data_IF_377810097478
#
_entry.id   IF_377810097478
#
_cell.length_a   1.000
_cell.length_b   1.000
_cell.length_c   1.000
_cell.angle_alpha   90.00
_cell.angle_beta   90.00
_cell.angle_gamma   90.00
#
_symmetry.space_group_name_H-M   'P 1'
#
loop_
_entity.id
_entity.type
_entity.pdbx_description
1 polymer ?
#
# COMPACT_ATOMS: atom_id res chain seq x y z
N UNK A 1 -46.17 41.54 8.48
CA UNK A 1 -46.69 40.14 8.33
C UNK A 1 -45.64 39.83 7.33
N UNK A 2 -44.21 39.54 7.08
CA UNK A 2 -43.63 38.57 6.77
C UNK A 2 -43.16 37.28 7.13
N UNK A 3 -43.43 36.12 6.67
CA UNK A 3 -43.07 35.44 7.38
C UNK A 3 -41.77 34.39 6.76
N UNK A 4 -40.95 34.65 7.34
CA UNK A 4 -39.57 34.40 6.95
C UNK A 4 -39.14 32.81 7.95
N UNK A 5 -38.75 31.53 6.55
CA UNK A 5 -38.80 30.36 6.40
C UNK A 5 -37.28 29.72 7.17
N UNK A 6 -37.15 29.62 7.72
CA UNK A 6 -35.25 28.83 8.34
C UNK A 6 -35.71 27.85 7.40
N UNK A 7 -34.69 27.48 6.70
CA UNK A 7 -34.36 26.24 5.98
C UNK A 7 -32.56 25.90 6.47
N UNK A 8 -33.55 24.96 8.20
CA UNK A 8 -32.36 24.38 8.44
C UNK A 8 -31.32 23.34 8.22
N UNK A 9 -30.36 23.61 7.63
CA UNK A 9 -28.99 22.60 7.18
C UNK A 9 -29.14 21.78 8.52
N UNK A 10 -29.66 20.16 8.35
CA UNK A 10 -29.20 19.45 9.07
C UNK A 10 -27.36 19.11 9.26
N UNK A 11 -26.79 19.14 9.95
CA UNK A 11 -24.82 18.82 9.61
C UNK A 11 -25.15 17.21 9.25
N UNK A 12 -24.43 17.08 8.29
CA UNK A 12 -24.17 15.17 7.71
C UNK A 12 -23.48 15.04 9.07
N UNK A 13 -23.77 13.72 9.22
CA UNK A 13 -23.61 12.63 10.23
C UNK A 13 -22.14 12.32 9.92
N UNK A 14 -21.07 12.60 10.15
CA UNK A 14 -19.62 11.81 10.46
C UNK A 14 -20.25 10.24 10.38
N UNK A 15 -20.14 9.62 9.10
CA UNK A 15 -20.22 7.90 9.40
C UNK A 15 -18.88 8.35 9.45
N UNK A 16 -17.80 7.67 10.17
CA UNK A 16 -16.31 6.95 10.18
C UNK A 16 -17.24 5.19 9.95
N UNK A 17 -16.47 4.49 8.91
CA UNK A 17 -16.40 3.49 8.87
C UNK A 17 -16.56 2.94 10.03
N UNK A 18 -17.92 2.42 10.69
CA UNK A 18 -17.25 1.13 11.88
C UNK A 18 -17.16 -0.10 11.28
N UNK A 19 -15.78 -0.38 11.80
CA UNK A 19 -15.21 -1.66 11.26
C UNK A 19 -16.70 -2.78 11.90
N UNK A 20 -17.06 -3.50 10.86
CA UNK A 20 -17.70 -4.13 10.72
C UNK A 20 -17.50 -5.41 11.54
N UNK A 21 -17.97 -5.97 12.39
CA UNK A 21 -17.61 -7.26 12.99
C UNK A 21 -17.43 -8.25 12.24
N UNK A 22 -16.13 -8.84 11.69
CA UNK A 22 -15.79 -9.56 10.91
C UNK A 22 -16.64 -10.92 10.93
N UNK A 23 -17.63 -11.77 10.10
CA UNK A 23 -17.81 -12.98 10.14
C UNK A 23 -17.11 -13.61 11.29
N UNK A 24 -17.30 -14.98 12.06
CA UNK A 24 -16.40 -16.18 12.93
C UNK A 24 -15.62 -16.37 11.79
N UNK A 25 -15.56 -16.45 10.61
CA UNK A 25 -14.86 -17.68 9.71
C UNK A 25 -14.74 -16.54 7.82
N UNK A 26 -14.21 -15.08 8.33
CA UNK A 26 -13.63 -14.73 7.00
C UNK A 26 -12.39 -14.49 7.62
N UNK A 27 -11.29 -14.48 6.75
CA UNK A 27 -10.26 -14.11 6.30
C UNK A 27 -10.20 -12.52 7.20
N UNK A 28 -9.28 -11.83 7.77
CA UNK A 28 -8.92 -10.25 7.62
C UNK A 28 -9.34 -9.69 6.24
N UNK A 29 -9.79 -8.46 6.84
CA UNK A 29 -9.89 -7.92 5.05
C UNK A 29 -8.56 -7.86 4.43
N UNK A 30 -8.70 -7.71 2.89
CA UNK A 30 -7.69 -8.25 2.39
C UNK A 30 -7.49 -6.36 1.30
N UNK A 31 -6.74 -6.63 0.85
CA UNK A 31 -6.06 -5.03 0.17
C UNK A 31 -4.82 -5.28 -0.78
N UNK A 32 -4.65 -4.35 -2.02
CA UNK A 32 -3.98 -4.81 -2.63
C UNK A 32 -2.77 -3.99 -2.78
N UNK A 33 -1.29 -3.97 -3.03
CA UNK A 33 -0.48 -3.30 -3.44
C UNK A 33 -0.39 -3.46 -4.84
N UNK A 34 -0.23 -1.97 -5.28
CA UNK A 34 0.39 -2.16 -6.89
C UNK A 34 1.67 -1.48 -6.99
N UNK A 35 2.61 -1.89 -8.05
CA UNK A 35 4.08 -1.18 -7.96
C UNK A 35 3.95 -0.74 -9.69
N UNK A 36 2.37 -0.63 -10.17
CA UNK A 36 2.37 -0.58 -11.51
C UNK A 36 3.68 -0.99 -12.31
N UNK A 37 4.15 -2.52 -12.45
CA UNK A 37 5.01 -3.33 -12.56
C UNK A 37 5.06 -2.98 -14.53
N UNK A 38 6.24 -2.83 -15.05
CA UNK A 38 5.93 -2.64 -16.29
C UNK A 38 6.80 -4.23 -16.69
N UNK A 39 6.04 -5.29 -17.69
CA UNK A 39 6.49 -6.06 -17.72
C UNK A 39 7.48 -5.94 -18.71
N UNK A 40 8.48 -7.37 -19.04
CA UNK A 40 9.43 -7.52 -20.48
C UNK A 40 8.73 -7.02 -21.48
N UNK A 41 9.02 -6.25 -22.39
CA UNK A 41 8.65 -5.77 -23.75
C UNK A 41 7.30 -5.01 -23.54
N UNK A 42 6.95 -4.44 -22.32
CA UNK A 42 5.93 -3.58 -22.34
C UNK A 42 6.55 -1.92 -22.21
N UNK A 43 5.40 -1.03 -22.77
CA UNK A 43 5.86 -0.01 -22.13
C UNK A 43 4.81 0.50 -20.96
N UNK A 44 5.33 1.76 -19.92
CA UNK A 44 4.75 2.26 -18.98
C UNK A 44 3.44 2.06 -18.80
N UNK A 45 2.62 2.67 -20.47
CA UNK A 45 0.99 2.89 -20.69
C UNK A 45 0.48 1.38 -20.52
N UNK A 46 0.97 0.76 -20.69
CA UNK A 46 0.47 -0.74 -20.61
C UNK A 46 0.21 -1.32 -19.24
N UNK A 47 1.31 -0.74 -18.14
CA UNK A 47 1.14 -0.87 -16.72
C UNK A 47 0.13 -0.03 -16.36
N UNK A 48 0.24 1.05 -16.99
CA UNK A 48 -1.01 1.90 -16.18
C UNK A 48 -2.44 1.51 -16.57
N UNK A 49 -2.95 0.85 -17.95
CA UNK A 49 -4.24 -0.10 -18.36
C UNK A 49 -4.20 -1.03 -17.62
N UNK A 50 -3.05 -1.92 -17.15
CA UNK A 50 -3.15 -3.32 -15.98
C UNK A 50 -3.63 -2.76 -14.56
N UNK A 51 -3.21 -1.66 -14.07
CA UNK A 51 -3.53 -0.96 -12.67
C UNK A 51 -4.97 -0.49 -12.75
N UNK A 52 -5.45 0.34 -13.78
CA UNK A 52 -7.06 0.39 -13.97
C UNK A 52 -7.79 -1.11 -14.24
N UNK A 53 -7.55 -1.77 -14.93
CA UNK A 53 -7.84 -3.15 -15.25
C UNK A 53 -7.92 -4.20 -13.19
N UNK A 54 -6.86 -3.73 -12.61
CA UNK A 54 -6.74 -4.59 -11.34
C UNK A 54 -7.40 -3.79 -10.61
N UNK A 55 -7.54 -2.50 -10.19
CA UNK A 55 -8.59 -1.78 -9.46
C UNK A 55 -10.17 -1.85 -9.79
N UNK A 56 -10.78 -2.37 -10.96
CA UNK A 56 -11.73 -2.51 -11.16
C UNK A 56 -12.22 -3.64 -11.08
N UNK A 57 -11.22 -5.09 -11.28
CA UNK A 57 -11.18 -6.24 -10.77
C UNK A 57 -11.25 -6.46 -9.22
N UNK A 58 -10.59 -5.34 -8.62
CA UNK A 58 -10.66 -5.75 -7.30
C UNK A 58 -11.54 -5.00 -6.39
N UNK A 59 -12.47 -3.93 -6.81
CA UNK A 59 -13.73 -3.92 -6.21
C UNK A 59 -14.65 -4.28 -6.59
N UNK A 60 -14.72 -5.51 -7.95
CA UNK A 60 -15.94 -6.43 -8.12
C UNK A 60 -16.09 -7.16 -7.03
N UNK A 61 -14.64 -7.75 -6.94
CA UNK A 61 -14.42 -8.81 -6.09
C UNK A 61 -14.13 -8.36 -4.58
N UNK A 62 -14.63 -7.25 -3.97
CA UNK A 62 -14.66 -6.70 -2.39
C UNK A 62 -13.69 -6.94 -1.71
N UNK A 63 -12.34 -6.65 -2.55
CA UNK A 63 -11.33 -5.97 -1.76
C UNK A 63 -11.64 -4.73 -1.08
N UNK A 64 -11.32 -4.53 0.26
CA UNK A 64 -11.01 -3.13 0.70
C UNK A 64 -10.54 -1.99 0.39
N UNK A 65 -9.59 -1.79 -0.33
CA UNK A 65 -8.54 -1.07 -1.02
C UNK A 65 -7.80 -1.69 -1.92
N UNK A 66 -7.26 -0.43 -2.59
CA UNK A 66 -5.82 -0.94 -3.46
C UNK A 66 -4.56 0.42 -3.23
N UNK A 67 -3.57 0.00 -3.04
CA UNK A 67 -2.68 1.41 -2.77
C UNK A 67 -1.45 1.14 -3.45
N UNK A 68 -1.22 2.24 -4.25
CA UNK A 68 0.15 2.28 -5.22
C UNK A 68 1.13 2.81 -4.66
N UNK A 69 2.44 2.07 -5.02
CA UNK A 69 3.22 2.76 -4.51
C UNK A 69 4.13 4.22 -4.87
N UNK A 70 5.11 4.36 -4.31
CA UNK A 70 6.35 5.43 -4.70
C UNK A 70 7.85 5.18 -5.37
N UNK A 71 7.74 4.74 -6.31
CA UNK A 71 9.45 4.71 -6.60
C UNK A 71 9.89 5.54 -8.06
N UNK A 72 11.69 6.09 -7.66
CA UNK A 72 12.22 6.81 -9.27
C UNK A 72 13.22 6.19 -9.27
N UNK A 73 12.99 6.28 -10.63
CA UNK A 73 14.24 6.32 -11.53
C UNK A 73 14.18 4.56 -11.82
N UNK A 74 13.33 3.54 -11.69
CA UNK A 74 13.02 2.04 -11.90
C UNK A 74 12.35 1.99 -13.34
N UNK A 75 13.25 1.15 -14.13
CA UNK A 75 12.51 1.00 -14.95
C UNK A 75 11.17 0.03 -14.82
N UNK A 76 11.62 -0.93 -14.34
CA UNK A 76 10.60 -2.23 -13.63
C UNK A 76 9.02 -1.68 -13.50
N UNK A 77 9.20 -0.06 -12.59
CA UNK A 77 8.17 0.25 -11.97
C UNK A 77 7.41 1.66 -12.25
N UNK A 78 6.52 1.66 -12.91
CA UNK A 78 6.19 3.20 -13.50
C UNK A 78 5.34 3.95 -12.59
N UNK A 79 4.89 3.37 -11.02
CA UNK A 79 4.07 4.26 -10.02
C UNK A 79 5.33 5.30 -9.03
N UNK A 80 5.80 6.31 -10.35
CA UNK A 80 6.45 7.29 -9.96
C UNK A 80 5.79 8.48 -9.27
N UNK A 81 4.51 8.88 -9.52
CA UNK A 81 3.58 9.71 -8.97
C UNK A 81 2.28 9.09 -8.75
N UNK A 82 1.97 8.73 -7.77
CA UNK A 82 0.65 8.13 -6.71
C UNK A 82 -0.25 8.70 -7.33
N UNK A 83 -0.19 10.09 -6.11
CA UNK A 83 -1.43 10.86 -6.31
C UNK A 83 -1.66 11.41 -8.33
N UNK A 84 -1.31 11.19 -9.19
CA UNK A 84 -1.68 10.96 -10.63
C UNK A 84 -2.58 9.98 -10.74
N UNK A 85 -1.77 8.89 -10.54
CA UNK A 85 -2.25 7.50 -10.80
C UNK A 85 -3.60 7.35 -10.40
N UNK A 86 -3.67 7.38 -9.18
CA UNK A 86 -4.85 7.59 -8.21
C UNK A 86 -6.09 8.18 -8.69
N UNK A 87 -5.45 9.29 -9.24
CA UNK A 87 -6.61 10.30 -9.64
C UNK A 87 -7.57 9.73 -11.15
N UNK A 88 -6.54 9.07 -11.84
CA UNK A 88 -6.63 8.67 -13.29
C UNK A 88 -7.44 7.36 -12.98
N UNK A 89 -7.39 6.43 -11.57
CA UNK A 89 -7.80 5.20 -11.32
C UNK A 89 -9.11 5.10 -10.45
N UNK A 90 -9.23 6.65 -10.15
CA UNK A 90 -10.25 7.18 -9.17
C UNK A 90 -11.33 7.23 -9.96
N UNK A 91 -11.19 7.84 -10.99
CA UNK A 91 -12.48 8.45 -12.17
C UNK A 91 -12.87 6.79 -12.75
N UNK A 92 -12.19 5.83 -13.01
CA UNK A 92 -12.63 4.68 -13.54
C UNK A 92 -13.13 3.54 -12.41
N UNK A 93 -13.13 3.64 -11.56
CA UNK A 93 -13.93 3.08 -10.30
C UNK A 93 -15.17 3.76 -9.24
N UNK A 94 -15.55 2.79 -8.62
CA UNK A 94 -17.02 3.39 -7.65
C UNK A 94 -16.76 3.71 -6.47
N UNK A 95 -16.21 2.37 -5.37
CA UNK A 95 -16.60 1.95 -4.78
C UNK A 95 -15.29 2.16 -3.54
N UNK A 96 -14.45 0.75 -4.50
CA UNK A 96 -13.08 0.97 -4.20
C UNK A 96 -12.24 2.02 -3.33
N UNK A 97 -11.59 1.62 -1.66
CA UNK A 97 -10.59 3.14 -1.73
C UNK A 97 -9.42 2.83 -2.07
N UNK A 98 -9.00 3.85 -2.60
CA UNK A 98 -6.93 3.93 -3.48
C UNK A 98 -6.42 5.06 -2.57
N UNK A 99 -5.21 4.70 -2.68
CA UNK A 99 -3.92 5.51 -1.75
C UNK A 99 -2.80 5.40 -2.10
N UNK A 100 -2.19 5.77 -1.91
CA UNK A 100 -0.50 5.76 -1.90
C UNK A 100 0.11 4.32 -0.57
N UNK A 101 0.79 3.74 -1.23
CA UNK A 101 1.48 2.91 -0.20
C UNK A 101 3.13 2.12 -0.46
N UNK A 102 3.70 3.41 0.03
CA UNK A 102 3.04 5.17 0.45
C UNK A 102 3.75 6.20 -0.38
N UNK A 103 3.51 7.27 -0.42
CA UNK A 103 4.23 8.62 -0.56
C UNK A 103 5.35 8.37 0.20
N UNK A 104 6.54 8.92 -0.18
CA UNK A 104 7.65 9.05 0.45
C UNK A 104 8.21 10.10 0.67
N UNK A 105 7.37 10.86 1.80
CA UNK A 105 7.20 12.30 1.96
C UNK A 105 8.25 13.28 2.30
N UNK A 106 9.75 12.65 2.61
CA UNK A 106 10.92 13.42 2.69
C UNK A 106 11.39 14.16 0.96
N UNK A 107 10.70 13.51 0.04
CA UNK A 107 10.55 14.31 -1.09
C UNK A 107 9.66 14.84 -1.60
N UNK A 108 9.11 15.50 -0.79
CA UNK A 108 7.65 16.16 -0.85
C UNK A 108 8.02 17.33 0.16
N UNK A 109 7.35 18.51 -0.19
CA UNK A 109 6.82 19.37 0.84
C UNK A 109 5.73 18.78 0.93
N UNK A 110 5.16 18.95 2.23
CA UNK A 110 3.75 18.46 3.01
C UNK A 110 2.68 19.30 2.82
N UNK A 111 2.81 20.38 2.28
CA UNK A 111 1.45 21.64 2.04
C UNK A 111 1.24 20.85 0.58
N UNK A 112 2.32 20.59 -0.92
CA UNK A 112 1.74 20.32 -1.94
C UNK A 112 1.24 18.46 -1.87
N UNK A 113 1.49 17.96 -1.08
CA UNK A 113 0.91 16.51 -0.46
C UNK A 113 -0.16 16.45 -0.01
N UNK A 114 -0.60 17.88 1.00
CA UNK A 114 -2.02 18.32 1.31
C UNK A 114 -2.62 18.49 0.19
N UNK A 115 -2.73 19.47 -0.40
CA UNK A 115 -2.83 20.24 -1.67
C UNK A 115 -3.42 18.69 -3.01
N UNK A 116 -3.00 18.07 -2.64
CA UNK A 116 -2.76 16.48 -4.31
C UNK A 116 -3.98 15.88 -3.47
N UNK A 117 -3.92 15.40 -2.34
CA UNK A 117 -4.53 14.32 -2.02
C UNK A 117 -5.68 15.42 -1.62
N UNK A 118 -6.05 16.44 -0.79
CA UNK A 118 -7.24 17.34 -0.34
C UNK A 118 -7.82 16.91 -1.71
N UNK A 119 -7.11 17.66 -3.12
CA UNK A 119 -7.98 17.38 -4.19
C UNK A 119 -8.58 16.23 -4.35
N UNK A 120 -8.00 14.94 -4.22
CA UNK A 120 -8.51 13.38 -4.41
C UNK A 120 -9.54 13.50 -3.73
N UNK A 121 -9.89 13.79 -2.48
CA UNK A 121 -11.11 13.51 -1.09
C UNK A 121 -11.92 14.20 -1.63
N UNK A 122 -11.96 15.57 -2.03
CA UNK A 122 -12.94 16.15 -2.88
C UNK A 122 -13.43 15.54 -4.16
N UNK A 123 -12.89 15.23 -5.00
CA UNK A 123 -13.02 14.90 -6.45
C UNK A 123 -13.60 13.18 -5.86
N UNK A 124 -13.46 12.20 -4.99
CA UNK A 124 -13.96 10.94 -4.29
C UNK A 124 -14.12 10.91 -2.70
N UNK A 125 -15.14 11.78 -2.53
CA UNK A 125 -15.25 11.57 -0.71
C UNK A 125 -15.37 10.47 -0.62
N UNK A 126 -14.69 10.18 0.81
CA UNK A 126 -14.49 8.75 1.79
C UNK A 126 -14.14 7.65 1.22
N UNK A 127 -13.02 7.70 -0.06
CA UNK A 127 -12.34 6.59 -0.91
C UNK A 127 -11.18 6.81 -0.86
N UNK A 128 -10.43 7.95 -0.26
CA UNK A 128 -8.98 8.03 -0.59
C UNK A 128 -8.01 7.97 0.70
N UNK A 129 -6.90 7.21 0.58
CA UNK A 129 -6.14 6.82 1.80
C UNK A 129 -4.86 7.44 1.52
N UNK A 130 -3.92 8.00 2.79
CA UNK A 130 -2.89 8.54 2.61
C UNK A 130 -1.45 7.77 2.78
N UNK A 131 -1.13 6.72 2.72
CA UNK A 131 0.21 6.14 3.55
C UNK A 131 1.59 7.11 3.20
N UNK A 132 1.90 7.31 4.05
CA UNK A 132 3.40 7.88 4.49
C UNK A 132 4.86 7.22 4.65
N UNK A 133 5.37 7.14 4.09
CA UNK A 133 6.83 6.37 3.98
C UNK A 133 8.47 7.19 4.14
N UNK A 134 8.95 6.77 5.19
CA UNK A 134 10.49 7.34 5.18
C UNK A 134 11.74 7.77 4.52
N UNK A 135 11.50 6.03 3.61
CA UNK A 135 12.56 5.84 2.76
C UNK A 135 12.67 6.95 1.51
N UNK A 136 13.60 7.02 0.78
CA UNK A 136 13.44 7.54 -0.49
C UNK A 136 12.99 6.94 -1.84
N UNK A 137 12.82 5.62 -1.48
CA UNK A 137 12.28 4.91 -2.80
C UNK A 137 13.39 5.35 -3.97
N UNK A 138 14.56 5.61 -3.32
CA UNK A 138 15.22 5.63 -5.04
C UNK A 138 16.62 5.99 -4.33
N UNK A 139 17.76 5.53 -5.34
CA UNK A 139 19.20 5.94 -5.22
C UNK A 139 19.78 7.38 -5.03
N UNK A 140 21.21 7.88 -4.73
CA UNK A 140 21.29 9.23 -4.15
C UNK A 140 21.77 9.75 -5.36
N UNK A 141 21.82 9.41 -6.80
CA UNK A 141 21.43 10.60 -8.11
C UNK A 141 20.63 10.77 -8.41
N UNK A 142 19.33 10.19 -8.28
CA UNK A 142 17.88 10.40 -8.26
C UNK A 142 17.50 12.13 -7.01
N UNK A 143 18.09 11.21 -5.83
CA UNK A 143 17.19 12.70 -4.66
C UNK A 143 18.07 13.87 -4.86
N UNK A 144 19.41 14.08 -5.89
CA UNK A 144 20.24 15.03 -6.39
C UNK A 144 19.22 15.85 -7.37
N UNK A 145 18.29 14.97 -7.95
CA UNK A 145 17.82 15.28 -9.00
C UNK A 145 16.26 16.30 -8.64
N UNK A 146 15.95 15.04 -7.31
CA UNK A 146 14.79 15.88 -7.17
C UNK A 146 15.00 16.81 -6.03
N UNK A 147 16.24 17.18 -5.98
CA UNK A 147 16.74 18.69 -5.05
C UNK A 147 16.54 18.54 -3.26
N UNK A 148 16.81 17.08 -3.21
CA UNK A 148 16.33 16.77 -1.46
C UNK A 148 17.85 16.31 -1.17
N UNK A 149 18.08 16.11 -0.31
CA UNK A 149 18.93 16.23 0.72
C UNK A 149 18.98 14.87 1.58
N UNK A 150 20.08 13.74 1.86
CA UNK A 150 19.52 12.67 2.29
C UNK A 150 19.20 12.89 3.84
N UNK A 151 19.32 13.92 4.48
CA UNK A 151 18.88 14.33 5.99
C UNK A 151 17.19 14.55 5.91
N UNK A 152 16.48 15.15 4.95
CA UNK A 152 15.23 15.22 4.87
C UNK A 152 14.37 14.18 5.52
N UNK A 153 14.93 12.76 5.64
CA UNK A 153 14.30 12.04 6.21
C UNK A 153 14.36 11.71 7.92
N UNK A 154 15.36 13.05 8.26
CA UNK A 154 15.81 13.23 9.53
C UNK A 154 14.18 14.25 10.17
N UNK A 155 13.65 14.95 8.95
CA UNK A 155 12.62 15.10 9.48
C UNK A 155 10.86 14.66 9.22
N UNK A 156 11.17 13.87 8.72
CA UNK A 156 9.82 13.13 8.26
C UNK A 156 8.76 13.24 9.72
N UNK A 157 9.00 12.75 10.69
CA UNK A 157 8.08 13.18 12.02
C UNK A 157 7.35 14.27 12.10
N UNK A 158 8.23 15.48 11.75
CA UNK A 158 7.85 16.85 11.55
C UNK A 158 6.84 17.26 10.51
N UNK A 159 7.16 16.43 9.46
CA UNK A 159 6.42 16.71 8.06
C UNK A 159 5.27 15.66 8.03
N UNK A 160 5.23 14.77 8.75
CA UNK A 160 3.87 14.66 8.85
C UNK A 160 2.80 15.17 9.88
N UNK A 161 3.46 15.63 11.40
CA UNK A 161 2.53 16.61 12.12
C UNK A 161 2.04 17.22 11.26
N UNK A 162 2.81 17.90 10.44
CA UNK A 162 2.42 19.61 9.68
C UNK A 162 1.91 18.94 8.85
N UNK A 163 1.67 17.98 7.77
CA UNK A 163 0.58 17.12 6.55
C UNK A 163 -0.73 16.65 7.40
N UNK A 164 -0.60 16.47 8.87
CA UNK A 164 -1.54 16.01 9.38
C UNK A 164 -2.38 17.26 9.98
N UNK A 165 -1.61 18.26 10.53
CA UNK A 165 -2.55 19.95 10.38
C UNK A 165 -3.27 20.73 8.96
N UNK A 166 -2.74 20.11 7.86
CA UNK A 166 -2.98 20.71 6.32
C UNK A 166 -4.28 19.86 6.64
N UNK A 167 -4.39 18.99 6.73
CA UNK A 167 -5.45 18.00 6.29
C UNK A 167 -6.98 18.09 7.37
N UNK A 168 -6.79 18.32 8.41
CA UNK A 168 -7.20 18.60 9.84
C UNK A 168 -7.41 19.34 10.50
N UNK A 169 -6.27 20.37 10.61
CA UNK A 169 -6.50 21.60 11.25
C UNK A 169 -6.40 21.75 12.78
N UNK A 170 -5.73 22.64 13.49
CA UNK A 170 -4.75 23.57 12.64
C UNK A 170 -3.90 23.62 11.98
N UNK A 171 -3.51 24.39 10.87
CA UNK A 171 -2.33 24.11 10.40
C UNK A 171 -1.14 24.88 11.37
N UNK A 172 0.07 23.69 11.24
CA UNK A 172 1.12 24.10 11.83
C UNK A 172 2.61 25.93 11.58
N UNK A 173 1.72 25.88 9.91
CA UNK A 173 2.33 27.40 9.42
C UNK A 173 1.38 28.24 9.66
N UNK A 174 1.26 29.43 10.50
CA UNK A 174 0.55 29.93 10.97
C UNK A 174 0.62 31.40 9.26
N UNK A 175 -1.07 31.22 8.97
CA UNK A 175 -1.49 32.04 7.79
C UNK A 175 -1.23 31.25 6.34
N UNK A 176 -0.67 29.81 6.36
CA UNK A 176 -0.89 28.78 5.13
C UNK A 176 -1.69 27.70 5.49
N UNK A 177 -2.77 27.68 4.82
CA UNK A 177 -3.56 26.63 4.37
C UNK A 177 -3.68 25.92 3.52
N UNK A 178 -3.79 24.32 3.45
CA UNK A 178 -3.57 23.55 2.08
C UNK A 178 -5.09 23.66 1.28
N UNK A 179 -5.30 24.12 0.54
CA UNK A 179 -6.48 24.48 -0.22
C UNK A 179 -6.18 23.84 -1.72
N UNK A 180 -7.29 22.39 -2.07
CA UNK A 180 -8.64 22.41 -0.59
C UNK A 180 -8.31 21.35 0.03
N UNK A 181 -7.20 20.78 0.86
CA UNK A 181 -7.02 20.00 1.34
C UNK A 181 -7.44 19.91 2.79
N UNK A 182 -7.92 21.48 3.56
CA UNK A 182 -8.09 21.46 4.95
C UNK A 182 -9.40 20.97 5.22
N UNK A 183 -9.72 20.41 6.02
CA UNK A 183 -11.22 19.54 6.34
C UNK A 183 -11.45 18.22 5.90
N UNK A 184 -10.70 17.94 4.56
CA UNK A 184 -10.97 16.77 4.11
C UNK A 184 -10.69 15.83 5.08
N UNK A 185 -9.94 15.87 6.70
CA UNK A 185 -9.96 14.28 7.13
C UNK A 185 -8.70 13.28 6.21
N UNK A 186 -8.68 13.49 5.39
CA UNK A 186 -7.63 12.33 4.76
C UNK A 186 -6.84 11.27 5.57
N UNK A 187 -7.29 9.79 5.72
CA UNK A 187 -6.66 9.19 6.51
C UNK A 187 -5.37 8.87 6.35
N UNK A 188 -4.44 8.80 7.43
CA UNK A 188 -3.09 8.60 7.56
C UNK A 188 -2.87 7.34 7.88
N UNK A 189 -1.95 6.96 6.90
CA UNK A 189 -1.21 5.61 7.57
C UNK A 189 0.82 5.82 7.58
N UNK A 190 1.12 5.37 8.64
CA UNK A 190 2.64 5.29 8.65
C UNK A 190 3.01 4.08 8.15
N UNK A 191 4.21 3.66 6.63
CA UNK A 191 4.55 3.11 6.75
C UNK A 191 6.11 2.44 6.88
N UNK A 192 6.19 1.27 7.27
CA UNK A 192 8.16 1.10 7.15
C UNK A 192 7.77 -0.02 6.92
N UNK A 193 9.24 -0.69 7.89
CA UNK A 193 9.39 -1.93 7.26
C UNK A 193 10.92 -2.17 8.75
N UNK A 194 10.85 -1.73 9.79
CA UNK A 194 11.74 -1.09 11.04
C UNK A 194 10.78 -0.40 12.12
N UNK A 195 11.28 -0.55 13.42
CA UNK A 195 10.66 -0.21 14.76
C UNK A 195 10.84 1.04 14.50
N UNK A 196 11.71 2.51 13.86
CA UNK A 196 10.96 3.48 14.27
C UNK A 196 9.56 3.92 13.37
N UNK A 197 9.39 3.17 12.45
CA UNK A 197 8.23 3.57 11.85
C UNK A 197 7.23 3.09 12.60
N UNK A 198 6.77 1.91 13.25
CA UNK A 198 6.01 1.35 14.25
C UNK A 198 6.21 2.22 15.73
N UNK A 199 7.21 2.80 16.11
CA UNK A 199 7.34 4.06 17.63
C UNK A 199 6.96 5.16 17.07
N UNK A 200 6.65 5.65 15.78
CA UNK A 200 6.25 6.57 15.37
C UNK A 200 4.88 6.63 15.24
N UNK A 201 4.45 5.64 14.28
CA UNK A 201 3.05 5.40 14.50
C UNK A 201 1.96 5.58 15.63
N UNK A 202 2.98 4.81 16.71
CA UNK A 202 2.28 4.12 17.80
C UNK A 202 2.39 5.66 18.86
N UNK A 203 3.35 6.87 18.41
CA UNK A 203 3.23 7.99 19.13
C UNK A 203 1.70 8.78 18.57
N UNK A 204 2.09 8.85 17.29
CA UNK A 204 0.98 9.56 16.73
C UNK A 204 -0.89 9.14 16.76
N UNK A 205 -1.21 8.05 17.67
CA UNK A 205 -2.04 7.21 17.43
C UNK A 205 -2.45 7.13 15.58
N UNK A 206 -1.42 6.93 14.96
CA UNK A 206 -1.54 6.32 13.68
C UNK A 206 -2.00 4.75 13.26
N UNK A 207 -2.68 4.80 12.33
CA UNK A 207 -3.11 2.72 11.65
C UNK A 207 -0.81 2.77 10.96
N UNK A 208 -0.35 1.79 11.23
CA UNK A 208 0.91 1.23 11.68
C UNK A 208 0.80 0.10 10.14
N UNK A 209 1.27 0.43 8.77
CA UNK A 209 1.46 -0.93 7.28
C UNK A 209 2.90 -1.17 7.73
N UNK A 210 3.06 -2.64 8.12
CA UNK A 210 4.77 -2.91 7.35
C UNK A 210 4.77 -3.75 6.31
N UNK A 211 5.67 -3.11 5.89
CA UNK A 211 6.45 -4.05 4.20
C UNK A 211 7.20 -4.94 4.34
N UNK A 212 6.25 -6.39 4.99
CA UNK A 212 6.84 -7.38 5.39
C UNK A 212 6.72 -8.60 4.25
N UNK A 213 6.30 -7.69 3.12
CA UNK A 213 6.35 -8.73 1.26
C UNK A 213 8.08 -8.53 1.11
N UNK A 214 8.65 -7.64 1.28
CA UNK A 214 10.02 -7.78 0.89
C UNK A 214 11.02 -7.25 2.28
N UNK A 215 10.59 -6.75 3.31
CA UNK A 215 11.70 -6.50 4.55
C UNK A 215 11.05 -7.66 5.64
N UNK A 216 10.83 -8.90 5.91
CA UNK A 216 10.59 -9.49 6.64
C UNK A 216 11.08 -9.56 8.22
N UNK A 217 11.99 -9.47 7.99
CA UNK A 217 12.79 -9.37 9.39
C UNK A 217 12.53 -8.94 10.70
N UNK A 218 12.02 -7.62 10.54
CA UNK A 218 11.89 -7.25 11.57
C UNK A 218 9.93 -7.03 12.34
N UNK A 219 9.23 -7.96 11.26
CA UNK A 219 7.72 -7.97 11.14
C UNK A 219 7.63 -7.66 12.82
N UNK A 220 6.98 -9.07 13.51
CA UNK A 220 6.75 -9.02 14.94
C UNK A 220 7.44 -8.62 16.17
N UNK A 221 8.33 -7.81 15.79
CA UNK A 221 9.23 -7.22 16.70
C UNK A 221 8.40 -5.45 16.70
N UNK A 222 8.63 -5.22 15.53
CA UNK A 222 7.51 -4.29 14.95
C UNK A 222 6.38 -3.99 15.74
N UNK A 223 5.58 -4.81 15.06
CA UNK A 223 4.17 -4.52 15.54
C UNK A 223 3.99 -4.68 17.00
N UNK A 224 4.57 -5.37 17.78
CA UNK A 224 4.62 -5.26 19.53
C UNK A 224 5.19 -4.22 19.67
N UNK A 225 6.16 -3.41 19.51
CA UNK A 225 6.44 -2.22 19.50
C UNK A 225 5.18 -1.70 19.38
N UNK A 226 4.46 -1.62 18.04
CA UNK A 226 3.34 -0.33 17.82
C UNK A 226 2.34 -0.71 18.56
N UNK A 227 1.95 -1.52 19.39
CA UNK A 227 0.86 -2.46 19.97
C UNK A 227 0.99 -2.20 21.54
N UNK A 228 2.43 -2.20 22.24
CA UNK A 228 2.63 -1.60 23.31
C UNK A 228 2.62 -0.18 23.77
N UNK A 229 3.42 0.14 22.34
CA UNK A 229 3.32 2.03 22.90
C UNK A 229 2.07 2.76 21.90
N UNK A 230 1.42 2.38 21.92
CA UNK A 230 -0.14 2.84 21.19
C UNK A 230 -0.71 4.15 21.77
N UNK A 231 -0.35 4.94 21.32
CA UNK A 231 -1.41 6.55 22.42
C UNK A 231 -2.54 6.54 20.74
N UNK A 232 -3.87 6.52 21.66
CA UNK A 232 -5.13 5.97 21.17
C UNK A 232 -5.50 7.93 20.55
N UNK A 233 -6.02 7.44 19.58
CA UNK A 233 -6.48 9.03 19.36
C UNK A 233 -8.13 9.08 18.92
N UNK A 234 -8.50 10.18 18.72
CA UNK A 234 -9.87 10.65 18.41
C UNK A 234 -10.39 9.21 17.38
N UNK A 235 -9.59 9.44 16.84
CA UNK A 235 -10.27 8.94 15.01
C UNK A 235 -9.66 7.14 14.98
N UNK A 236 -8.61 7.36 16.00
CA UNK A 236 -8.15 5.93 16.18
C UNK A 236 -7.96 5.23 17.73
N UNK A 237 -9.53 4.95 18.43
CA UNK A 237 -8.89 4.41 19.58
C UNK A 237 -8.67 3.37 19.91
N UNK A 238 -8.40 2.58 18.67
CA UNK A 238 -7.21 1.44 19.14
C UNK A 238 -6.40 0.73 18.38
N UNK A 239 -5.38 0.23 18.31
CA UNK A 239 -4.40 0.17 17.07
C UNK A 239 -4.54 -0.21 16.07
N UNK A 240 -4.31 -0.13 15.41
CA UNK A 240 -4.57 -1.03 13.30
C UNK A 240 -3.05 -1.43 13.14
N UNK A 241 -3.11 -2.11 12.15
CA UNK A 241 -1.81 -3.25 11.89
C UNK A 241 -2.30 -3.55 10.21
N UNK A 242 -1.94 -3.15 9.15
CA UNK A 242 -1.63 -3.43 8.06
C UNK A 242 -0.01 -4.25 7.53
N UNK A 243 -0.30 -5.92 7.79
CA UNK A 243 0.77 -6.52 7.25
C UNK A 243 0.96 -6.80 5.72
N UNK A 244 1.89 -7.04 5.31
CA UNK A 244 2.16 -6.85 3.52
C UNK A 244 2.43 -8.45 2.96
N UNK A 245 2.11 -9.19 2.71
CA UNK A 245 2.60 -10.53 2.06
C UNK A 245 2.21 -10.62 0.93
N UNK A 246 3.14 -11.25 0.10
CA UNK A 246 3.13 -12.25 -1.54
C UNK A 246 1.95 -13.25 -1.56
N UNK A 247 1.22 -13.00 -2.42
CA UNK A 247 0.87 -14.72 -2.92
C UNK A 247 1.03 -14.38 -4.30
N UNK A 248 0.83 -15.82 -4.71
CA UNK A 248 0.84 -16.74 -6.02
C UNK A 248 -0.02 -17.58 -5.97
N UNK A 249 -1.20 -17.12 -6.17
CA UNK A 249 -2.35 -18.38 -6.52
C UNK A 249 -2.39 -18.50 -8.43
N UNK A 250 -2.79 -20.15 -8.36
CA UNK A 250 -3.16 -20.83 -9.22
C UNK A 250 -4.28 -21.73 -9.51
N UNK A 251 -4.97 -22.35 -10.33
CA UNK A 251 -5.76 -23.46 -10.19
C UNK A 251 -5.15 -24.77 -9.53
N UNK A 252 -4.09 -25.04 -9.56
CA UNK A 252 -3.11 -26.54 -9.16
C UNK A 252 -1.74 -25.85 -8.48
N UNK A 253 -1.56 -26.67 -7.37
CA UNK A 253 0.07 -26.38 -6.36
C UNK A 253 1.01 -25.78 -7.91
N UNK A 254 1.09 -26.95 -8.79
CA UNK A 254 2.10 -26.91 -9.36
C UNK A 254 2.39 -25.81 -10.31
N UNK A 255 1.12 -25.22 -11.30
CA UNK A 255 1.18 -23.57 -11.93
C UNK A 255 1.59 -22.99 -11.07
N UNK A 256 1.02 -22.37 -9.72
CA UNK A 256 1.59 -21.81 -8.61
C UNK A 256 3.11 -21.49 -8.20
N UNK A 257 3.52 -22.91 -8.08
CA UNK A 257 5.09 -23.51 -7.73
C UNK A 257 5.94 -22.25 -8.76
N UNK A 258 5.19 -22.85 -9.97
CA UNK A 258 6.20 -22.07 -11.36
C UNK A 258 6.15 -21.42 -11.62
N UNK A 259 4.70 -20.18 -11.55
CA UNK A 259 4.60 -19.02 -11.24
C UNK A 259 5.45 -17.96 -10.91
N UNK A 260 5.64 -19.02 -9.04
CA UNK A 260 6.31 -18.20 -8.43
C UNK A 260 8.32 -18.48 -8.34
N UNK A 261 8.21 -19.60 -9.00
CA UNK A 261 9.98 -19.66 -9.18
C UNK A 261 10.18 -18.79 -10.77
N UNK A 262 9.56 -18.28 -11.66
CA UNK A 262 9.91 -17.51 -12.22
C UNK A 262 9.76 -15.57 -11.87
N UNK A 263 9.26 -15.60 -11.10
CA UNK A 263 8.89 -14.23 -10.12
C UNK A 263 10.54 -14.29 -9.32
N UNK A 264 10.81 -15.34 -8.31
CA UNK A 264 12.14 -15.37 -8.09
C UNK A 264 13.29 -15.13 -8.66
N UNK A 265 13.01 -15.83 -9.79
CA UNK A 265 14.63 -15.88 -11.01
C UNK A 265 14.05 -14.44 -11.49
N UNK A 266 13.12 -13.95 -12.08
CA UNK A 266 13.27 -12.45 -12.44
C UNK A 266 13.75 -11.28 -11.26
N UNK A 267 12.98 -11.47 -9.69
CA UNK A 267 13.98 -11.17 -8.83
C UNK A 267 15.59 -10.59 -8.50
N UNK A 268 16.31 -11.98 -8.31
CA UNK A 268 17.32 -11.95 -8.96
C UNK A 268 18.16 -12.05 -9.77
N UNK A 269 17.56 -12.05 -10.89
CA UNK A 269 18.02 -11.13 -12.26
C UNK A 269 18.05 -10.27 -12.07
N UNK A 270 16.85 -9.04 -11.71
CA UNK A 270 17.30 -7.97 -11.54
C UNK A 270 17.97 -7.32 -10.88
N UNK A 271 18.16 -7.82 -9.45
CA UNK A 271 18.69 -6.86 -8.23
C UNK A 271 20.49 -7.62 -7.82
N UNK A 272 20.80 -8.67 -8.31
CA UNK A 272 22.11 -9.45 -8.78
C UNK A 272 22.79 -9.19 -10.11
N UNK A 273 21.62 -9.01 -10.96
CA UNK A 273 22.12 -9.34 -12.29
C UNK A 273 22.69 -7.93 -12.69
N UNK A 274 22.55 -6.55 -12.18
CA UNK A 274 23.21 -5.22 -12.25
C UNK A 274 23.15 -4.84 -13.86
N UNK A 275 21.96 -5.24 -14.46
CA UNK A 275 21.93 -4.81 -15.64
C UNK A 275 22.71 -5.52 -16.57
N UNK A 276 23.30 -6.47 -16.22
CA UNK A 276 23.93 -7.65 -17.48
C UNK A 276 22.92 -8.58 -18.23
N UNK A 277 22.70 -9.18 -18.81
CA UNK A 277 22.27 -10.48 -19.33
C UNK A 277 23.06 -11.43 -19.32
N UNK A 278 22.00 -12.28 -18.15
CA UNK A 278 22.38 -13.41 -17.75
C UNK A 278 22.16 -14.88 -18.46
N UNK A 279 22.58 -15.70 -18.65
CA UNK A 279 22.11 -16.85 -19.56
C UNK A 279 21.37 -17.68 -18.39
N UNK A 280 20.64 -18.52 -18.33
CA UNK A 280 19.64 -19.05 -17.45
C UNK A 280 20.65 -19.98 -16.77
N UNK A 281 21.70 -21.01 -16.89
CA UNK A 281 23.19 -21.19 -15.96
C UNK A 281 23.66 -20.67 -15.02
N UNK A 282 24.31 -19.20 -15.47
CA UNK A 282 24.74 -18.05 -14.73
C UNK A 282 23.42 -17.65 -13.32
N UNK A 283 22.46 -17.67 -14.09
CA UNK A 283 21.05 -17.14 -13.23
C UNK A 283 20.64 -18.00 -12.01
N UNK A 284 20.80 -19.57 -12.42
CA UNK A 284 20.67 -20.50 -11.69
C UNK A 284 21.54 -20.85 -10.62
N UNK A 285 22.95 -20.61 -11.18
CA UNK A 285 24.16 -20.71 -10.02
C UNK A 285 23.99 -19.48 -8.99
N UNK A 286 23.35 -17.91 -9.62
CA UNK A 286 23.18 -17.29 -9.03
C UNK A 286 21.91 -17.23 -7.70
N UNK A 287 20.63 -18.06 -7.93
CA UNK A 287 20.12 -18.11 -7.01
C UNK A 287 20.30 -18.59 -6.08
N UNK A 288 21.27 -20.12 -6.41
CA UNK A 288 22.32 -20.69 -4.84
C UNK A 288 23.14 -20.39 -4.47
N UNK A 289 23.53 -18.90 -4.99
CA UNK A 289 24.83 -18.12 -4.18
C UNK A 289 24.26 -17.39 -2.79
N UNK A 290 24.82 -17.62 -1.94
CA UNK A 290 24.48 -16.45 -0.47
C UNK A 290 23.99 -15.84 -0.90
N UNK A 291 24.25 -14.78 -1.81
CA UNK A 291 23.48 -13.53 -2.24
C UNK A 291 22.25 -13.54 -3.02
N UNK A 292 21.84 -14.45 -3.72
CA UNK A 292 20.56 -14.91 -4.50
C UNK A 292 19.66 -14.80 -3.16
N UNK A 293 19.88 -16.29 -2.18
CA UNK A 293 19.24 -16.81 -1.23
C UNK A 293 18.90 -15.52 -0.32
N UNK A 294 19.87 -14.68 -0.34
CA UNK A 294 19.48 -13.27 0.50
C UNK A 294 18.51 -12.05 -0.01
N UNK A 295 18.36 -12.64 -1.33
CA UNK A 295 16.73 -11.49 -2.23
C UNK A 295 16.39 -12.53 -2.10
N UNK A 296 16.11 -13.93 -1.66
CA UNK A 296 15.03 -14.65 -2.02
C UNK A 296 14.71 -14.43 -0.62
N UNK A 297 14.96 -14.43 0.69
CA UNK A 297 14.86 -14.24 1.76
C UNK A 297 13.89 -13.05 1.73
N UNK A 298 13.71 -11.98 1.37
CA UNK A 298 13.26 -10.85 0.83
C UNK A 298 11.36 -11.38 0.87
N UNK A 299 11.02 -12.65 0.12
CA UNK A 299 9.78 -13.12 -0.18
C UNK A 299 9.81 -14.21 1.10
N UNK A 300 10.36 -14.15 2.09
CA UNK A 300 10.01 -14.89 2.76
C UNK A 300 8.24 -15.36 3.56
N UNK A 301 7.70 -14.38 3.32
CA UNK A 301 6.26 -14.57 3.71
C UNK A 301 5.32 -14.19 2.35
N UNK A 302 5.09 -15.39 1.11
CA UNK A 302 4.76 -15.84 0.39
C UNK A 302 3.93 -17.05 0.56
N UNK A 303 2.42 -16.44 0.42
CA UNK A 303 1.77 -17.49 -0.06
C UNK A 303 1.69 -18.27 -1.43
N UNK A 304 1.67 -19.82 -1.79
CA UNK A 304 2.09 -20.33 -2.87
C UNK A 304 0.99 -21.12 -3.29
N UNK A 305 0.22 -21.33 -3.72
CA UNK A 305 -0.60 -22.64 -4.26
C UNK A 305 -2.58 -22.34 -4.64
N UNK A 306 -2.68 -23.66 -4.32
CA UNK A 306 -4.16 -23.24 -4.74
C UNK A 306 -4.98 -22.68 -3.77
N UNK A 307 -6.50 -22.00 -3.77
CA UNK A 307 -7.29 -21.86 -2.94
C UNK A 307 -7.02 -21.59 -1.37
N UNK A 308 -7.41 -22.66 -1.09
CA UNK A 308 -7.22 -23.60 -0.35
C UNK A 308 -5.85 -23.59 0.74
N UNK A 309 -4.81 -23.85 -0.15
CA UNK A 309 -3.55 -23.56 0.35
C UNK A 309 -3.17 -22.26 0.69
N UNK A 310 -3.73 -20.98 0.00
CA UNK A 310 -3.27 -19.75 0.25
C UNK A 310 -3.97 -19.07 1.48
N UNK A 311 -5.14 -19.82 1.30
CA UNK A 311 -6.27 -19.10 2.52
C UNK A 311 -5.86 -19.44 3.69
N UNK A 312 -5.09 -20.70 4.35
CA UNK A 312 -4.70 -21.53 5.42
C UNK A 312 -3.04 -20.57 5.63
N UNK A 313 -2.42 -19.91 4.73
CA UNK A 313 -1.27 -19.65 4.84
C UNK A 313 -1.35 -18.14 5.33
N UNK A 314 -2.62 -17.51 4.54
CA UNK A 314 -2.64 -16.12 5.21
C UNK A 314 -3.68 -15.88 6.39
N UNK A 315 -4.44 -17.02 7.12
CA UNK A 315 -4.54 -17.08 8.33
C UNK A 315 -3.75 -17.27 9.07
N UNK A 316 -2.38 -17.79 9.22
CA UNK A 316 -1.28 -18.16 9.91
C UNK A 316 -0.42 -17.20 10.20
N UNK A 317 -0.45 -16.04 8.51
CA UNK A 317 0.59 -15.48 8.83
C UNK A 317 0.00 -13.94 9.25
N UNK A 318 -1.33 -14.03 9.18
CA UNK A 318 -2.32 -12.60 9.94
C UNK A 318 -2.08 -13.18 11.68
N UNK A 319 -2.07 -14.20 12.15
CA UNK A 319 -2.08 -14.35 13.60
C UNK A 319 -0.55 -13.97 13.65
N UNK A 320 0.57 -14.64 13.41
CA UNK A 320 2.07 -14.49 13.24
C UNK A 320 2.06 -13.17 13.23
N UNK A 321 1.36 -12.18 12.49
CA UNK A 321 2.01 -10.84 12.35
C UNK A 321 1.50 -10.05 13.31
N UNK A 322 -0.13 -10.33 13.73
CA UNK A 322 -1.15 -9.92 14.54
C UNK A 322 -1.65 -8.75 13.94
N UNK A 323 -2.10 -9.00 12.76
CA UNK A 323 -2.75 -8.05 11.49
C UNK A 323 -3.71 -7.94 11.83
N UNK A 324 -4.38 -6.74 11.58
CA UNK A 324 -6.16 -6.33 11.55
C UNK A 324 -6.64 -6.35 9.88
N UNK A 325 -5.54 -5.95 9.39
CA UNK A 325 -5.78 -6.01 7.66
C UNK A 325 -4.40 -6.71 6.30
N UNK A 326 -4.82 -7.24 5.67
CA UNK A 326 -3.89 -7.77 5.28
C UNK A 326 -3.39 -6.96 3.40
N UNK A 327 -2.36 -6.76 3.32
CA UNK A 327 -1.88 -5.87 2.51
C UNK A 327 -1.24 -7.03 1.04
N UNK A 328 -1.87 -7.55 0.03
CA UNK A 328 -1.22 -8.49 -0.75
C UNK A 328 -0.54 -7.69 -1.90
N UNK A 329 0.67 -8.49 -2.33
CA UNK A 329 1.31 -8.37 -3.29
C UNK A 329 1.68 -9.26 -4.21
N UNK A 330 0.83 -9.61 -5.36
CA UNK A 330 0.52 -10.45 -6.20
C UNK A 330 1.58 -10.61 -7.00
N UNK A 331 2.25 -11.28 -7.18
CA UNK A 331 3.66 -12.28 -7.74
C UNK A 331 3.09 -13.18 -8.48
N UNK A 332 2.68 -12.72 -9.54
CA UNK A 332 2.35 -13.37 -10.99
C UNK A 332 3.22 -12.59 -12.33
N UNK A 333 3.51 -13.56 -13.37
CA UNK A 333 4.59 -13.20 -14.52
C UNK A 333 3.77 -12.44 -15.59
N UNK A 334 2.60 -12.86 -15.69
CA UNK A 334 1.60 -11.77 -16.06
C UNK A 334 0.40 -11.34 -15.61
N UNK A 335 0.00 -10.54 -16.64
CA UNK A 335 -1.16 -9.53 -16.42
C UNK A 335 -2.56 -10.94 -15.67
N UNK A 336 -2.68 -11.48 -16.97
CA UNK A 336 -3.79 -12.55 -17.28
C UNK A 336 -3.73 -13.59 -15.72
N UNK A 337 -2.43 -14.28 -15.14
CA UNK A 337 -2.03 -14.88 -14.08
C UNK A 337 -2.50 -14.10 -12.94
N UNK A 338 -1.94 -12.70 -12.88
CA UNK A 338 -2.52 -12.10 -11.47
C UNK A 338 -4.03 -11.84 -11.48
N UNK A 339 -4.86 -11.42 -12.60
CA UNK A 339 -6.67 -11.66 -12.49
C UNK A 339 -6.84 -12.70 -12.22
N UNK A 340 -6.31 -14.14 -12.59
CA UNK A 340 -6.85 -14.94 -11.82
C UNK A 340 -6.59 -15.53 -10.26
N UNK A 341 -5.23 -14.83 -10.17
CA UNK A 341 -4.90 -15.39 -8.82
C UNK A 341 -5.37 -14.07 -7.81
N UNK A 342 -6.03 -13.15 -8.37
CA UNK A 342 -6.89 -12.46 -7.57
C UNK A 342 -8.30 -13.57 -7.61
N UNK A 343 -8.23 -13.34 -8.28
CA UNK A 343 -10.10 -14.27 -8.04
C UNK A 343 -9.87 -15.63 -7.29
N UNK A 344 -8.76 -16.10 -7.84
CA UNK A 344 -9.00 -17.79 -6.63
C UNK A 344 -8.45 -16.50 -5.33
N UNK A 345 -8.39 -16.23 -5.19
CA UNK A 345 -7.62 -15.22 -3.32
C UNK A 345 -9.38 -14.88 -2.98
N UNK A 346 -10.26 -13.96 -3.97
CA UNK A 346 -10.82 -13.31 -3.25
C UNK A 346 -12.31 -14.51 -2.80
N UNK A 347 -12.18 -15.60 -3.69
CA UNK A 347 -13.18 -16.81 -3.46
C UNK A 347 -12.39 -17.61 -2.30
N UNK A 348 -10.90 -17.84 -2.34
CA UNK A 348 -10.64 -18.24 -0.93
C UNK A 348 -11.02 -17.50 0.42
N UNK A 349 -11.20 -16.36 0.13
CA UNK A 349 -11.37 -15.24 1.37
C UNK A 349 -12.90 -14.99 1.09
N UNK A 350 -13.61 -15.53 0.55
CA UNK A 350 -15.00 -15.89 0.65
C UNK A 350 -15.01 -13.63 0.60
N UNK A 351 -14.57 -12.67 -0.10
CA UNK A 351 -14.99 -11.58 -0.07
C UNK A 351 -16.09 -11.34 -0.74
N UNK A 352 -16.95 -10.48 -0.54
CA UNK A 352 -17.87 -9.60 -1.55
C UNK A 352 -18.13 -8.46 -1.77
N UNK A 353 -18.38 -7.82 -2.89
CA UNK A 353 -18.31 -6.17 -3.25
C UNK A 353 -18.82 -5.80 -2.22
N UNK A 354 -18.55 -4.85 -1.74
CA UNK A 354 -19.62 -3.17 -0.78
C UNK A 354 -20.70 -3.14 -1.30
N UNK A 355 -22.00 -3.40 0.04
CA UNK A 355 -23.17 -3.36 -0.50
C UNK A 355 -22.92 -1.66 -0.62
N UNK A 356 -23.98 -1.27 -1.89
CA UNK A 356 -23.79 0.59 -1.47
C UNK A 356 -24.96 0.91 -0.91
#
# INVERSE_FOLDING_TARGET
>A
MTDTTANGNSPAQDKTPAHGETPANSLAPLSLLDFATVFKGERPADAFDRSVQWAQQAEKLGFQRIWYSEHHNMKSIASSSPAVLIAHIAAKTSTINLGAGGVMLPNHAPLVIAEQFGTLAELHPGRIDLGLGRAPGTDQMTLRALRREPSAAETFPQDVAELYGYLNGPSKIPGVEAVPGMGTKVPLYILGSSLFGAQLAAHLGLPYSFASHFAPTALTQAVQVYRDNYQPSERHPEPYVIAAVNVTAADTQGEAEEQFRQVCRTRVRVMAGRGRSLTEEELDMLIDSPAGQQILDMLRYSAVGTGDVVRRYLEEFREHAQADELMVSLQSPSTAESLRSMEILADAASLSPAQR
#
